data_IF_049622214260
#
_entry.id   IF_049622214260
#
_cell.length_a   1.000
_cell.length_b   1.000
_cell.length_c   1.000
_cell.angle_alpha   90.00
_cell.angle_beta   90.00
_cell.angle_gamma   90.00
#
_symmetry.space_group_name_H-M   'P 1'
#
loop_
_entity.id
_entity.type
_entity.pdbx_description
1 polymer ?
#
# COMPACT_ATOMS: atom_id res chain seq x y z
N UNK A 1 -12.37 -1.65 27.45
CA UNK A 1 -11.40 -1.20 28.52
C UNK A 1 -10.37 -1.86 28.42
N UNK A 2 -9.63 -0.85 28.00
CA UNK A 2 -8.29 -1.45 27.65
C UNK A 2 -7.41 -1.24 28.93
N UNK A 3 -6.77 -2.19 29.79
CA UNK A 3 -6.57 -2.13 31.14
C UNK A 3 -5.18 -2.57 31.14
N UNK A 4 -4.85 -2.51 29.83
CA UNK A 4 -3.02 -2.13 29.50
C UNK A 4 -2.08 -1.28 29.59
N UNK A 5 -1.03 -1.36 29.34
CA UNK A 5 -0.01 -0.03 28.83
C UNK A 5 0.56 -0.78 27.82
N UNK A 6 0.65 -0.80 26.66
CA UNK A 6 0.90 -0.45 25.53
C UNK A 6 2.96 -0.47 25.48
N UNK A 7 3.26 0.32 26.71
CA UNK A 7 4.58 0.31 27.29
C UNK A 7 5.29 -0.31 27.94
N UNK A 8 4.67 -1.60 28.25
CA UNK A 8 5.05 -2.60 28.88
C UNK A 8 5.05 -3.83 27.96
N UNK A 9 4.40 -3.76 26.52
CA UNK A 9 4.23 -4.57 25.68
C UNK A 9 5.37 -5.16 24.98
N UNK A 10 5.86 -6.49 24.62
CA UNK A 10 7.02 -6.63 23.87
C UNK A 10 6.83 -6.37 22.37
N UNK A 11 7.92 -5.76 21.58
CA UNK A 11 7.92 -5.62 20.51
C UNK A 11 7.37 -6.84 19.65
N UNK A 12 6.79 -6.84 18.68
CA UNK A 12 6.59 -8.00 17.77
C UNK A 12 7.71 -8.79 16.97
N UNK A 13 7.62 -9.56 17.22
CA UNK A 13 8.52 -10.47 16.23
C UNK A 13 7.84 -11.19 15.33
N UNK A 14 8.87 -11.69 14.11
CA UNK A 14 8.60 -12.01 12.88
C UNK A 14 7.71 -13.41 13.06
N UNK A 15 6.44 -13.67 12.32
CA UNK A 15 5.12 -14.26 12.53
C UNK A 15 6.04 -15.55 11.28
N UNK A 16 6.04 -17.10 11.54
CA UNK A 16 5.84 -17.94 10.89
C UNK A 16 4.76 -17.87 10.24
N UNK A 17 5.58 -18.27 8.56
CA UNK A 17 4.65 -18.75 7.46
C UNK A 17 4.28 -17.07 6.99
N UNK A 18 5.00 -16.00 6.86
CA UNK A 18 5.33 -15.07 6.40
C UNK A 18 6.36 -15.05 5.69
N UNK A 19 6.56 -14.98 4.72
CA UNK A 19 8.00 -15.01 3.48
C UNK A 19 8.80 -13.36 3.82
N UNK A 20 9.92 -13.64 4.15
CA UNK A 20 10.58 -12.71 4.06
C UNK A 20 10.56 -11.35 2.89
N UNK A 21 10.40 -12.17 1.75
CA UNK A 21 10.36 -11.92 0.57
C UNK A 21 9.00 -11.30 -0.33
N UNK A 22 8.11 -11.25 0.99
CA UNK A 22 6.87 -9.73 0.86
C UNK A 22 7.74 -8.57 0.98
N UNK A 23 9.06 -8.35 1.52
CA UNK A 23 9.46 -7.13 1.70
C UNK A 23 10.23 -6.96 0.68
N UNK A 24 10.24 -7.89 -0.46
CA UNK A 24 10.78 -7.53 -2.03
C UNK A 24 9.80 -6.40 -2.89
N UNK A 25 8.84 -6.38 -2.42
CA UNK A 25 7.82 -5.54 -3.18
C UNK A 25 7.60 -3.97 -2.49
N UNK A 26 8.48 -3.90 -1.27
CA UNK A 26 8.00 -2.67 -1.00
C UNK A 26 8.02 -1.36 -1.47
N UNK A 27 9.76 -1.36 -2.00
CA UNK A 27 10.49 -0.06 -3.00
C UNK A 27 9.01 -0.29 -4.60
N UNK A 28 9.03 -1.20 -4.92
CA UNK A 28 7.94 -1.17 -6.13
C UNK A 28 6.68 -0.32 -5.67
N UNK A 29 5.92 -0.84 -4.10
CA UNK A 29 4.64 -0.04 -3.98
C UNK A 29 4.80 0.56 -3.51
N UNK A 30 6.02 1.60 -3.19
CA UNK A 30 6.37 3.06 -2.49
C UNK A 30 6.55 4.10 -3.98
N UNK A 31 7.17 3.15 -4.66
CA UNK A 31 7.18 4.07 -6.52
C UNK A 31 5.36 3.98 -6.88
N UNK A 32 5.40 3.32 -6.88
CA UNK A 32 3.85 3.34 -7.26
C UNK A 32 3.00 3.81 -6.98
N UNK A 33 2.68 3.87 -5.75
CA UNK A 33 1.67 4.99 -4.54
C UNK A 33 1.85 6.32 -4.95
N UNK A 34 3.30 6.68 -4.54
CA UNK A 34 3.87 8.14 -4.94
C UNK A 34 3.62 8.69 -5.79
N UNK A 35 3.52 7.63 -7.27
CA UNK A 35 3.68 8.83 -8.85
C UNK A 35 1.59 8.35 -8.73
N UNK A 36 1.12 7.85 -8.54
CA UNK A 36 -0.26 7.54 -8.33
C UNK A 36 -0.97 9.08 -7.50
N UNK A 37 -0.34 9.51 -6.40
CA UNK A 37 -0.63 9.89 -5.91
C UNK A 37 -0.21 11.42 -6.57
N UNK A 38 0.79 11.61 -7.12
CA UNK A 38 1.58 13.08 -7.74
C UNK A 38 0.86 13.34 -8.73
N UNK A 39 0.37 12.13 -9.33
CA UNK A 39 -0.53 12.30 -10.26
C UNK A 39 -1.72 13.36 -10.34
N UNK A 40 -2.74 12.65 -9.26
CA UNK A 40 -3.61 13.08 -8.80
C UNK A 40 -3.89 14.57 -8.20
N UNK A 41 -2.21 14.91 -7.09
CA UNK A 41 -2.23 16.07 -6.56
C UNK A 41 -2.07 17.31 -7.67
N UNK A 42 -0.78 16.76 -9.06
CA UNK A 42 -0.86 17.59 -10.21
C UNK A 42 -1.80 18.25 -11.26
N UNK A 43 -2.93 17.30 -11.14
CA UNK A 43 -4.22 17.49 -11.70
C UNK A 43 -5.09 18.50 -10.23
N UNK A 44 -5.07 18.43 -9.65
CA UNK A 44 -5.82 19.58 -8.32
C UNK A 44 -6.72 18.53 -7.84
N UNK A 45 -6.18 17.25 -8.16
CA UNK A 45 -7.92 16.34 -7.49
C UNK A 45 -7.73 15.77 -6.20
N UNK A 46 -8.30 15.38 -5.49
CA UNK A 46 -8.25 14.51 -4.22
C UNK A 46 -7.66 13.12 -4.12
N UNK A 47 -7.02 12.89 -3.00
CA UNK A 47 -6.18 11.24 -3.37
C UNK A 47 -7.40 10.36 -3.41
N UNK A 48 -8.72 10.47 -2.88
CA UNK A 48 -9.86 9.73 -2.95
C UNK A 48 -10.76 9.57 -4.13
N UNK A 49 -10.64 10.05 -5.40
CA UNK A 49 -11.23 10.84 -6.70
C UNK A 49 -10.75 9.70 -7.85
N UNK A 50 -11.50 8.78 -8.33
CA UNK A 50 -10.63 7.86 -9.41
C UNK A 50 -10.25 8.07 -10.23
N UNK A 51 -9.26 7.30 -10.74
CA UNK A 51 -7.84 7.60 -11.74
C UNK A 51 -8.26 6.47 -13.04
N UNK A 52 -8.92 6.79 -13.92
CA UNK A 52 -8.55 6.09 -14.57
C UNK A 52 -7.25 5.38 -15.32
N UNK A 53 -7.29 4.55 -16.37
CA UNK A 53 -6.03 4.01 -16.95
C UNK A 53 -4.47 4.38 -16.23
N UNK A 54 -4.52 4.04 -15.30
CA UNK A 54 -3.22 3.47 -14.63
C UNK A 54 -3.15 2.15 -14.59
N UNK A 55 -2.17 1.62 -15.44
CA UNK A 55 -1.43 -0.07 -15.38
C UNK A 55 -0.56 -0.01 -14.43
N UNK A 56 -0.76 -0.91 -13.57
CA UNK A 56 -0.32 -1.86 -12.50
C UNK A 56 1.07 -2.58 -12.97
N UNK A 57 2.04 -2.21 -12.71
CA UNK A 57 3.58 -3.49 -13.58
C UNK A 57 3.31 -4.88 -12.87
N UNK A 58 4.07 -5.29 -14.02
CA UNK A 58 3.50 -6.84 -13.96
C UNK A 58 4.17 -7.61 -12.33
N UNK A 59 5.39 -6.92 -11.85
CA UNK A 59 5.59 -7.24 -10.84
C UNK A 59 4.90 -7.08 -9.80
N UNK A 60 3.71 -6.24 -9.60
CA UNK A 60 2.93 -5.93 -8.58
C UNK A 60 1.12 -6.44 -8.41
N UNK A 61 1.28 -7.29 -9.74
CA UNK A 61 0.10 -8.18 -10.09
C UNK A 61 -0.61 -8.90 -8.47
N UNK A 62 0.42 -9.77 -7.80
CA UNK A 62 -0.11 -9.97 -6.86
C UNK A 62 -0.89 -8.94 -5.71
N UNK A 63 -0.69 -7.46 -6.13
CA UNK A 63 -1.48 -6.58 -5.27
C UNK A 63 -2.79 -5.61 -5.96
N UNK A 64 -2.62 -6.28 -7.42
CA UNK A 64 -3.69 -5.63 -8.16
C UNK A 64 -5.12 -4.99 -7.37
N UNK A 65 -5.53 -6.25 -6.83
CA UNK A 65 -6.81 -6.15 -5.70
C UNK A 65 -6.70 -4.75 -5.06
N UNK A 66 -5.55 -4.93 -4.33
CA UNK A 66 -5.30 -3.72 -3.30
C UNK A 66 -5.26 -2.57 -3.84
N UNK A 67 -4.29 -2.76 -5.01
CA UNK A 67 -4.25 -1.13 -5.41
C UNK A 67 -5.47 -0.53 -6.25
N UNK A 68 -6.09 -1.43 -7.18
CA UNK A 68 -7.42 -0.28 -7.40
C UNK A 68 -8.54 -0.42 -6.24
N UNK A 69 -8.62 -1.02 -5.88
CA UNK A 69 -9.22 -0.63 -4.41
C UNK A 69 -9.09 0.43 -3.55
N UNK A 70 -7.64 1.05 -3.19
CA UNK A 70 -6.68 1.92 -2.36
C UNK A 70 -6.54 3.26 -3.79
N UNK A 71 -6.61 3.09 -4.65
CA UNK A 71 -6.51 4.33 -5.41
C UNK A 71 -7.56 4.71 -6.46
N UNK A 72 -8.93 4.12 -6.53
CA UNK A 72 -10.02 3.84 -7.52
C UNK A 72 -9.68 3.82 -8.86
N UNK A 73 -8.63 3.11 -9.10
CA UNK A 73 -8.41 2.55 -10.24
C UNK A 73 -9.16 2.05 -11.23
N UNK A 74 -10.11 2.21 -12.64
CA UNK A 74 -11.07 1.97 -13.27
C UNK A 74 -10.04 1.34 -14.82
#
# INVERSE_FOLDING_TARGET
MYGGSVHAERFPMPRDGIPASRADFTDGLLAFNADVWKRKRDQGLSLNVELPGVDIPPSLKPFEGDLKRMHHLA
#
